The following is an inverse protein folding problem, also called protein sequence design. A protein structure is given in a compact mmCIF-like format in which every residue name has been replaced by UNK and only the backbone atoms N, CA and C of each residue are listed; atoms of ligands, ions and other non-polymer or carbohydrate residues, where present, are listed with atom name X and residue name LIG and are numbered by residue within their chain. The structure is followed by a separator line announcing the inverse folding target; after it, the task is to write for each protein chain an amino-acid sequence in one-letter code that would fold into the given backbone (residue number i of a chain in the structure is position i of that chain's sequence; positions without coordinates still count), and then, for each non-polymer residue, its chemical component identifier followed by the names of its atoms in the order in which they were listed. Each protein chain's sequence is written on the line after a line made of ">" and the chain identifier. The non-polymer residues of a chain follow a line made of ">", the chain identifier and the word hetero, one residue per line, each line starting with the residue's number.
data_IF_666843915334
#
_entry.id   IF_666843915334
#
_cell.length_a   1.000
_cell.length_b   1.000
_cell.length_c   1.000
_cell.angle_alpha   90.00
_cell.angle_beta   90.00
_cell.angle_gamma   90.00
#
_symmetry.space_group_name_H-M   'P 1'
#
loop_
_entity.id
_entity.type
_entity.pdbx_description
1 polymer ?
#
# COMPACT_ATOMS: atom_id res chain seq x y z
N UNK A 1 -32.61 16.20 -15.00
CA UNK A 1 -31.59 16.87 -15.02
C UNK A 1 -31.46 17.78 -14.00
N UNK A 2 -32.84 18.25 -13.44
CA UNK A 2 -32.81 19.07 -12.39
C UNK A 2 -32.10 18.60 -11.03
N UNK A 3 -32.52 17.23 -10.62
CA UNK A 3 -32.33 16.67 -9.62
C UNK A 3 -30.38 16.30 -9.51
N UNK A 4 -29.68 16.13 -10.70
CA UNK A 4 -28.19 15.97 -10.97
C UNK A 4 -27.62 17.15 -10.47
N UNK A 5 -28.11 18.37 -11.31
CA UNK A 5 -28.04 19.88 -11.32
C UNK A 5 -27.94 20.43 -9.50
N UNK A 6 -29.29 20.08 -8.95
CA UNK A 6 -29.40 19.82 -7.13
C UNK A 6 -28.11 19.58 -7.00
N UNK A 7 -27.83 17.92 -6.75
CA UNK A 7 -26.67 17.37 -6.08
C UNK A 7 -25.35 17.99 -6.74
N UNK A 8 -24.83 18.02 -7.81
CA UNK A 8 -23.83 19.15 -8.28
C UNK A 8 -23.21 20.27 -7.45
N UNK A 9 -24.37 20.86 -7.12
CA UNK A 9 -24.16 22.41 -6.89
C UNK A 9 -24.14 22.12 -5.03
N UNK A 10 -24.73 20.76 -4.65
CA UNK A 10 -24.51 20.47 -3.33
C UNK A 10 -23.19 19.66 -2.64
N UNK A 11 -22.82 19.23 -3.70
CA UNK A 11 -21.03 18.68 -3.41
C UNK A 11 -19.86 19.91 -3.00
N UNK A 12 -19.13 19.47 -2.32
CA UNK A 12 -18.08 20.53 -1.30
C UNK A 12 -17.13 20.70 -2.37
N UNK A 13 -16.98 22.34 -2.30
CA UNK A 13 -15.96 22.64 -3.69
C UNK A 13 -14.28 22.21 -3.83
N UNK A 14 -14.47 21.24 -2.81
CA UNK A 14 -13.06 20.56 -2.60
C UNK A 14 -13.77 18.51 -3.19
N UNK A 15 -14.90 18.51 -3.59
CA UNK A 15 -14.54 17.57 -4.34
C UNK A 15 -14.04 17.33 -5.79
N UNK A 16 -12.89 17.66 -5.89
CA UNK A 16 -11.63 16.42 -6.76
C UNK A 16 -12.26 15.38 -6.58
N UNK A 17 -12.14 14.75 -8.35
CA UNK A 17 -11.49 12.75 -8.54
C UNK A 17 -10.46 13.26 -7.84
N UNK A 18 -10.63 12.30 -6.97
CA UNK A 18 -9.46 11.44 -6.25
C UNK A 18 -8.83 10.74 -6.55
N UNK A 19 -7.47 10.66 -7.45
CA UNK A 19 -6.68 9.59 -8.04
C UNK A 19 -5.87 9.09 -7.73
N UNK A 20 -5.66 7.78 -7.91
CA UNK A 20 -4.61 7.09 -7.45
C UNK A 20 -3.49 7.06 -7.96
N UNK A 21 -2.95 7.50 -9.14
CA UNK A 21 -2.13 7.57 -9.26
C UNK A 21 -1.84 8.71 -10.91
N UNK A 22 -2.49 9.90 -10.72
CA UNK A 22 -2.95 11.13 -11.58
C UNK A 22 -1.87 11.68 -11.22
N UNK A 23 -1.41 11.92 -10.11
CA UNK A 23 -0.38 13.40 -9.77
C UNK A 23 1.11 12.68 -9.81
N UNK A 24 0.86 10.80 -10.66
CA UNK A 24 2.72 10.57 -10.60
C UNK A 24 2.56 10.43 -12.18
N UNK A 25 1.45 10.37 -12.80
CA UNK A 25 1.30 10.14 -14.39
C UNK A 25 0.91 11.34 -14.89
N UNK A 26 0.70 11.22 -16.75
CA UNK A 26 0.32 11.89 -17.25
C UNK A 26 -0.11 11.35 -18.40
N UNK A 27 -0.90 11.65 -20.19
CA UNK A 27 -1.48 11.33 -20.74
C UNK A 27 -0.12 11.16 -21.88
N UNK A 28 -0.40 9.30 -22.20
CA UNK A 28 0.91 9.06 -22.98
C UNK A 28 2.18 8.18 -22.10
N UNK A 29 2.01 8.70 -20.50
CA UNK A 29 3.51 7.59 -20.15
C UNK A 29 3.52 6.23 -20.03
N UNK A 30 4.36 5.96 -20.68
CA UNK A 30 4.18 4.49 -19.98
C UNK A 30 4.59 4.03 -18.65
N UNK A 31 4.04 3.29 -18.12
CA UNK A 31 3.60 2.80 -16.83
C UNK A 31 3.79 0.77 -16.66
N UNK A 32 4.78 0.74 -16.42
CA UNK A 32 4.79 -1.11 -16.14
C UNK A 32 4.58 -1.62 -15.07
N UNK A 33 3.75 -2.44 -14.24
CA UNK A 33 3.06 -2.86 -13.64
C UNK A 33 4.00 -4.47 -13.50
N UNK A 34 4.53 -4.05 -12.01
CA UNK A 34 5.03 -5.57 -12.17
C UNK A 34 4.35 -6.47 -10.97
N UNK A 35 3.12 -7.34 -11.25
CA UNK A 35 2.37 -8.33 -10.29
C UNK A 35 2.94 -9.59 -9.73
N UNK A 36 3.42 -10.25 -9.43
CA UNK A 36 3.29 -11.30 -8.98
C UNK A 36 2.08 -11.90 -8.96
N UNK A 37 1.86 -13.08 -9.06
CA UNK A 37 1.02 -14.06 -9.07
C UNK A 37 0.38 -14.11 -7.11
N UNK A 38 -0.59 -13.78 -7.54
CA UNK A 38 -1.12 -13.91 -5.32
C UNK A 38 -1.49 -15.08 -5.41
N UNK A 39 -1.19 -15.90 -4.86
CA UNK A 39 -2.39 -17.25 -4.37
C UNK A 39 -4.05 -16.75 -3.43
N UNK A 40 -4.03 -15.50 -2.74
CA UNK A 40 -5.37 -15.54 -2.44
C UNK A 40 -6.01 -14.71 -3.55
N UNK A 41 -5.17 -14.28 -4.62
CA UNK A 41 -6.51 -14.06 -5.78
C UNK A 41 -7.19 -15.25 -6.09
N UNK A 42 -8.33 -15.28 -6.67
CA UNK A 42 -9.48 -15.80 -7.46
C UNK A 42 -8.44 -16.66 -8.89
N UNK A 43 -9.01 -17.67 -8.92
CA UNK A 43 -8.25 -18.27 -10.28
C UNK A 43 -8.56 -17.43 -11.37
N UNK A 44 -7.93 -17.17 -12.51
CA UNK A 44 -8.32 -16.04 -13.41
C UNK A 44 -8.60 -14.44 -13.10
N UNK A 45 -8.22 -14.32 -11.72
CA UNK A 45 -8.72 -12.55 -11.44
C UNK A 45 -7.62 -11.72 -10.77
N UNK A 46 -7.22 -10.60 -10.44
CA UNK A 46 -6.24 -9.32 -10.20
C UNK A 46 -7.31 -9.08 -9.00
N UNK A 47 -6.30 -8.90 -7.87
CA UNK A 47 -6.72 -8.40 -6.68
C UNK A 47 -7.35 -7.13 -6.90
N UNK A 48 -8.01 -6.73 -6.19
CA UNK A 48 -8.50 -5.43 -6.39
C UNK A 48 -7.76 -3.90 -6.80
N UNK A 49 -6.98 -3.93 -5.64
CA UNK A 49 -5.90 -2.97 -5.77
C UNK A 49 -5.04 -2.90 -7.39
N UNK A 50 -4.94 -3.80 -7.86
CA UNK A 50 -4.36 -3.78 -9.26
C UNK A 50 -5.21 -3.66 -10.33
N UNK A 51 -6.53 -4.21 -10.10
CA UNK A 51 -7.42 -3.58 -10.84
C UNK A 51 -8.14 -2.01 -11.40
N UNK A 52 -8.16 -1.56 -9.80
CA UNK A 52 -8.37 0.17 -10.10
C UNK A 52 -7.12 0.67 -10.29
N UNK A 53 -5.78 0.10 -10.12
CA UNK A 53 -4.98 1.20 -10.46
C UNK A 53 -4.95 1.32 -11.69
N UNK A 54 -5.09 -0.16 -12.69
CA UNK A 54 -5.23 -0.11 -14.20
C UNK A 54 -6.07 0.68 -14.76
N UNK A 55 -7.19 0.91 -13.93
CA UNK A 55 -8.62 1.21 -14.51
C UNK A 55 -8.00 3.08 -14.40
N UNK A 56 -7.44 3.50 -13.31
CA UNK A 56 -7.25 4.63 -12.72
C UNK A 56 -5.90 5.23 -13.90
N UNK A 57 -5.12 4.43 -14.12
CA UNK A 57 -4.08 4.08 -15.25
C UNK A 57 -4.59 4.92 -16.90
N UNK A 58 -5.53 3.96 -17.34
CA UNK A 58 -6.19 4.01 -18.21
C UNK A 58 -7.20 5.49 -18.22
N UNK A 59 -8.02 5.93 -17.43
CA UNK A 59 -8.80 7.15 -17.43
C UNK A 59 -8.02 8.29 -17.65
N UNK A 60 -6.24 8.00 -16.83
CA UNK A 60 -5.37 8.82 -17.40
C UNK A 60 -4.80 9.29 -18.50
N UNK A 61 -4.93 7.78 -19.55
CA UNK A 61 -4.94 7.67 -21.30
C UNK A 61 -3.05 7.54 -20.81
N UNK A 62 -2.57 6.31 -19.66
CA UNK A 62 -1.02 6.17 -20.10
C UNK A 62 -1.41 4.46 -20.82
N UNK A 63 -0.12 4.44 -21.03
CA UNK A 63 0.22 3.31 -21.86
C UNK A 63 0.47 2.43 -20.57
N UNK A 64 0.12 1.21 -20.90
CA UNK A 64 -0.19 -0.19 -19.54
C UNK A 64 1.18 -1.28 -20.12
N UNK A 65 2.02 -1.45 -19.57
CA UNK A 65 2.62 -2.81 -19.84
C UNK A 65 2.61 -3.47 -18.18
N UNK A 66 2.30 -5.22 -18.53
CA UNK A 66 2.24 -5.85 -17.18
C UNK A 66 3.37 -6.88 -17.62
N UNK A 67 3.92 -7.40 -16.17
CA UNK A 67 4.54 -8.69 -16.16
C UNK A 67 4.46 -9.07 -14.93
N UNK A 68 4.92 -10.42 -14.56
CA UNK A 68 5.44 -11.53 -13.57
C UNK A 68 7.00 -10.27 -12.88
N UNK A 69 6.93 -11.16 -11.64
CA UNK A 69 8.10 -10.96 -11.07
C UNK A 69 9.85 -11.71 -12.09
N UNK A 70 9.34 -13.07 -12.39
CA UNK A 70 10.30 -13.57 -13.06
C UNK A 70 10.30 -13.00 -14.43
N UNK A 71 9.21 -12.26 -15.04
CA UNK A 71 9.50 -12.33 -16.81
C UNK A 71 9.72 -10.58 -16.69
N UNK A 72 10.12 -9.75 -15.62
CA UNK A 72 10.69 -8.26 -15.62
C UNK A 72 11.48 -7.87 -16.77
N UNK A 73 12.53 -8.94 -16.36
CA UNK A 73 14.07 -8.75 -17.53
C UNK A 73 13.89 -8.68 -18.56
N UNK A 74 12.97 -9.82 -19.63
CA UNK A 74 11.92 -9.75 -20.57
C UNK A 74 10.82 -8.33 -20.78
N UNK A 75 10.07 -8.48 -19.86
CA UNK A 75 9.53 -7.16 -20.08
C UNK A 75 10.27 -5.55 -20.41
N UNK A 76 11.14 -5.56 -19.48
CA UNK A 76 12.03 -4.34 -19.44
C UNK A 76 12.46 -4.26 -20.81
N UNK A 77 13.22 -5.36 -21.41
CA UNK A 77 14.12 -5.60 -22.66
C UNK A 77 12.95 -5.40 -23.96
N UNK A 78 11.85 -5.54 -23.99
CA UNK A 78 10.39 -5.42 -24.78
C UNK A 78 9.87 -4.08 -25.29
N UNK A 79 10.69 -2.89 -24.00
CA UNK A 79 10.12 -1.75 -24.25
C UNK A 79 11.23 -0.88 -25.30
N UNK A 80 10.40 -0.07 -25.72
CA UNK A 80 11.53 0.60 -26.54
C UNK A 80 11.59 1.80 -26.06
N UNK A 81 11.58 2.26 -24.99
CA UNK A 81 11.92 3.19 -24.06
C UNK A 81 11.44 3.41 -22.44
N UNK A 82 12.78 3.24 -21.19
CA UNK A 82 12.47 3.18 -19.64
C UNK A 82 10.60 3.55 -19.60
N UNK A 83 10.35 2.87 -18.93
CA UNK A 83 8.94 3.39 -18.30
C UNK A 83 9.33 4.78 -17.29
N UNK A 84 7.80 5.02 -17.56
CA UNK A 84 8.09 6.44 -16.79
C UNK A 84 7.76 6.30 -14.91
N UNK A 85 6.52 5.20 -14.98
CA UNK A 85 6.62 4.94 -13.74
C UNK A 85 6.48 3.32 -13.19
N UNK A 86 7.30 2.93 -12.38
CA UNK A 86 6.79 0.91 -11.91
C UNK A 86 6.10 0.70 -10.65
N UNK A 87 4.95 -0.03 -10.99
CA UNK A 87 4.28 0.21 -10.04
C UNK A 87 3.87 -1.85 -8.91
N UNK A 88 4.90 -2.05 -8.40
CA UNK A 88 4.61 -3.19 -7.97
C UNK A 88 4.24 -3.64 -6.60
N UNK A 89 4.44 -4.95 -6.29
CA UNK A 89 3.66 -5.15 -5.15
C UNK A 89 4.75 -4.87 -4.16
N UNK A 90 4.72 -4.54 -3.22
CA UNK A 90 5.90 -4.21 -2.11
C UNK A 90 6.55 -5.69 -1.43
N UNK A 91 6.29 -6.68 -1.84
CA UNK A 91 6.86 -7.88 -1.48
C UNK A 91 8.11 -8.08 -2.61
N UNK A 92 8.10 -8.13 -3.49
CA UNK A 92 9.22 -7.64 -4.34
C UNK A 92 10.08 -6.37 -4.45
N UNK A 93 9.77 -4.95 -4.03
CA UNK A 93 10.65 -3.74 -3.96
C UNK A 93 12.04 -4.23 -4.46
N UNK A 94 12.60 -4.55 -3.80
CA UNK A 94 14.25 -4.66 -3.60
C UNK A 94 14.43 -5.70 -5.12
N UNK A 95 13.97 -6.36 -5.71
CA UNK A 95 14.03 -6.92 -7.35
C UNK A 95 13.82 -6.09 -7.94
N UNK A 96 12.69 -5.42 -7.39
CA UNK A 96 12.52 -3.89 -8.88
C UNK A 96 13.25 -3.12 -8.60
N UNK A 97 13.31 -2.60 -7.82
CA UNK A 97 14.56 -1.30 -7.14
C UNK A 97 16.13 -1.70 -7.76
N UNK A 98 16.36 -2.83 -7.68
CA UNK A 98 17.68 -3.25 -8.40
C UNK A 98 17.91 -3.41 -10.32
N UNK A 99 16.42 -4.21 -10.37
CA UNK A 99 16.69 -4.16 -12.10
C UNK A 99 15.49 -2.59 -12.74
N UNK A 100 15.56 -2.08 -12.19
CA UNK A 100 14.71 -0.47 -12.56
C UNK A 100 15.67 0.17 -13.40
N UNK A 101 15.52 0.75 -14.31
CA UNK A 101 15.97 1.67 -15.13
C UNK A 101 16.37 2.99 -14.24
N UNK A 102 17.34 3.40 -13.93
CA UNK A 102 17.89 4.56 -13.24
C UNK A 102 16.66 5.74 -13.36
N UNK A 103 15.98 6.28 -14.12
CA UNK A 103 15.33 7.61 -14.85
C UNK A 103 13.67 6.76 -14.30
N UNK A 104 12.99 5.93 -14.27
CA UNK A 104 11.70 5.10 -13.62
C UNK A 104 12.01 5.48 -12.37
N UNK A 105 10.83 6.27 -12.09
CA UNK A 105 9.79 5.90 -10.75
C UNK A 105 9.14 5.11 -10.00
N UNK A 106 9.73 4.41 -8.92
CA UNK A 106 9.07 3.15 -8.43
C UNK A 106 7.83 3.31 -7.00
N UNK A 107 7.02 2.71 -7.39
CA UNK A 107 6.32 2.86 -6.28
C UNK A 107 5.51 1.75 -5.88
N UNK A 108 4.69 1.27 -5.38
CA UNK A 108 3.22 0.16 -5.09
C UNK A 108 2.19 0.29 -4.86
N UNK A 109 1.27 -0.89 -5.25
CA UNK A 109 0.19 -0.24 -4.51
C UNK A 109 -0.28 -0.36 -3.26
N UNK A 110 0.38 -1.00 -2.20
CA UNK A 110 0.24 -0.43 -1.20
C UNK A 110 0.31 0.97 -1.01
N UNK A 111 1.70 1.66 -1.46
CA UNK A 111 1.60 2.80 -1.14
C UNK A 111 0.97 4.16 -1.89
N UNK A 112 0.12 3.24 -3.00
CA UNK A 112 -0.37 4.41 -3.34
C UNK A 112 -1.97 4.48 -2.72
N UNK A 113 -2.53 2.92 -2.36
CA UNK A 113 -3.57 2.83 -1.78
C UNK A 113 -3.27 3.59 -0.03
N UNK A 114 -2.27 4.24 0.44
CA UNK A 114 -1.90 4.63 1.38
C UNK A 114 -2.25 5.96 1.20
N UNK A 115 -2.02 6.80 0.47
CA UNK A 115 -2.27 8.06 -0.03
C UNK A 115 -3.63 8.06 -0.45
N UNK A 116 -4.05 7.69 -1.55
CA UNK A 116 -5.72 7.27 -1.86
C UNK A 116 -6.75 6.75 -1.15
N UNK A 117 -6.67 6.64 -0.07
CA UNK A 117 -7.23 5.88 1.28
C UNK A 117 -6.97 6.89 2.70
N UNK A 118 -5.54 6.79 3.31
CA UNK A 118 -5.19 7.06 4.25
C UNK A 118 -4.70 8.27 4.32
N UNK A 119 -3.55 8.25 5.30
CA UNK A 119 -2.51 9.90 5.62
C UNK A 119 -1.06 9.41 4.77
N UNK A 120 -0.83 9.66 3.79
CA UNK A 120 0.57 9.27 3.62
C UNK A 120 1.89 9.61 4.13
N UNK A 121 1.67 11.10 4.77
CA UNK A 121 2.56 11.73 5.59
C UNK A 121 2.41 11.09 6.89
N UNK A 122 1.55 10.89 7.70
CA UNK A 122 1.49 10.32 8.81
C UNK A 122 2.04 9.38 8.86
N UNK A 123 1.58 8.34 7.72
CA UNK A 123 2.23 6.62 7.85
C UNK A 123 3.72 6.61 7.66
N UNK A 124 4.74 7.82 6.38
CA UNK A 124 5.97 8.12 6.38
C UNK A 124 6.62 8.56 7.26
N UNK A 125 6.03 9.61 8.10
CA UNK A 125 6.68 9.62 9.62
C UNK A 125 6.33 8.73 10.67
N UNK A 126 5.62 8.15 10.96
CA UNK A 126 5.54 7.00 11.73
C UNK A 126 6.40 5.79 11.66
N UNK A 127 6.26 5.98 10.53
CA UNK A 127 8.01 4.23 10.04
C UNK A 127 8.78 4.37 11.08
N UNK A 128 8.99 5.49 10.80
CA UNK A 128 10.43 5.60 11.82
C UNK A 128 10.58 5.28 13.43
N UNK A 129 9.01 5.27 14.12
CA UNK A 129 8.94 4.72 14.97
C UNK A 129 9.10 3.38 14.81
N UNK A 130 9.18 2.39 13.92
CA UNK A 130 9.62 0.90 13.90
C UNK A 130 11.30 1.09 14.38
N UNK A 131 12.32 1.85 14.61
CA UNK A 131 13.67 1.45 14.86
C UNK A 131 13.33 1.59 16.70
N UNK A 132 12.28 2.24 16.99
CA UNK A 132 12.13 2.71 18.82
C UNK A 132 12.15 1.07 19.33
N UNK A 133 11.38 0.06 18.35
CA UNK A 133 10.65 -0.65 18.92
C UNK A 133 11.64 -1.86 19.66
N UNK A 134 11.35 -2.66 20.92
CA UNK A 134 12.22 -3.31 21.60
C UNK A 134 11.44 -4.91 21.65
N UNK A 135 12.09 -5.73 22.07
CA UNK A 135 12.02 -7.35 22.43
C UNK A 135 10.38 -7.08 23.86
N UNK A 136 10.00 -6.27 24.31
CA UNK A 136 9.44 -5.68 25.08
C UNK A 136 8.17 -5.56 24.83
N UNK A 137 8.13 -4.59 23.24
CA UNK A 137 7.18 -3.56 22.18
C UNK A 137 6.32 -4.61 22.03
N UNK A 138 4.53 -3.91 21.87
CA UNK A 138 3.47 -4.56 21.48
C UNK A 138 2.91 -3.79 20.20
N UNK A 139 2.70 -4.82 19.03
CA UNK A 139 2.49 -4.23 18.08
C UNK A 139 0.97 -4.84 17.12
N UNK A 140 0.20 -3.79 16.95
CA UNK A 140 -1.11 -4.01 16.25
C UNK A 140 -0.56 -4.20 14.77
N UNK A 141 -1.25 -5.28 14.32
CA UNK A 141 -1.72 -5.16 12.85
C UNK A 141 -2.75 -5.71 12.14
N UNK A 142 -3.43 -4.62 11.91
CA UNK A 142 -4.59 -3.94 11.66
C UNK A 142 -5.33 -4.25 9.81
N UNK A 143 -5.73 -5.49 10.09
CA UNK A 143 -6.23 -6.23 8.60
C UNK A 143 -7.98 -5.57 8.45
N UNK A 144 -8.04 -5.07 6.93
CA UNK A 144 -9.70 -5.05 7.04
C UNK A 144 -10.32 -6.35 6.32
N UNK A 145 -9.84 -7.48 5.56
CA UNK A 145 -10.06 -8.86 5.30
C UNK A 145 -10.35 -9.41 6.14
N UNK A 146 -11.21 -10.26 5.88
CA UNK A 146 -11.67 -11.79 6.99
C UNK A 146 -11.06 -13.00 5.83
N UNK A 147 -10.50 -12.90 5.20
CA UNK A 147 -10.48 -14.20 4.62
C UNK A 147 -8.74 -15.05 5.42
N UNK A 148 -9.13 -16.46 5.21
CA UNK A 148 -8.27 -17.17 5.38
C UNK A 148 -6.69 -16.85 5.47
N UNK A 149 -6.02 -16.79 6.26
CA UNK A 149 -4.60 -16.62 6.46
C UNK A 149 -3.99 -17.73 5.43
N UNK A 150 -2.77 -17.54 4.35
CA UNK A 150 -2.00 -18.50 3.60
C UNK A 150 -1.02 -18.57 4.42
N UNK A 151 0.21 -19.65 4.20
CA UNK A 151 1.60 -19.51 4.64
C UNK A 151 2.20 -18.73 4.18
N UNK A 152 1.62 -17.88 3.26
CA UNK A 152 2.50 -16.60 2.82
C UNK A 152 2.45 -15.34 3.05
N UNK A 153 1.13 -15.01 4.12
CA UNK A 153 1.00 -14.12 4.35
C UNK A 153 1.12 -12.73 4.86
N UNK A 154 0.90 -11.50 4.67
CA UNK A 154 2.18 -10.87 4.58
C UNK A 154 1.92 -10.30 6.22
N UNK A 155 0.56 -9.99 6.85
CA UNK A 155 0.16 -9.52 7.78
C UNK A 155 0.46 -10.30 8.76
N UNK A 156 0.00 -11.79 8.31
CA UNK A 156 0.02 -12.82 9.49
C UNK A 156 1.54 -13.27 9.67
N UNK A 157 2.14 -13.72 8.61
CA UNK A 157 3.44 -14.43 8.70
C UNK A 157 4.41 -13.66 8.33
N UNK A 158 4.26 -12.66 7.36
CA UNK A 158 5.92 -12.19 6.87
C UNK A 158 6.25 -11.00 7.56
N UNK A 159 5.24 -9.71 7.95
CA UNK A 159 5.62 -8.95 8.81
C UNK A 159 6.32 -9.16 10.35
N UNK A 160 5.69 -9.83 11.18
CA UNK A 160 5.66 -10.53 12.51
C UNK A 160 7.26 -10.99 12.22
N UNK A 161 7.02 -12.50 11.27
CA UNK A 161 8.91 -12.66 10.93
C UNK A 161 10.02 -11.60 11.23
N UNK A 162 9.72 -10.76 9.50
CA UNK A 162 10.29 -9.93 9.74
C UNK A 162 10.64 -9.18 11.05
N UNK A 163 9.90 -8.48 11.73
CA UNK A 163 9.74 -7.77 13.19
C UNK A 163 10.36 -8.37 14.14
N UNK A 164 10.13 -9.70 14.71
CA UNK A 164 10.68 -10.57 15.49
C UNK A 164 11.99 -11.02 15.22
N UNK A 165 12.44 -10.98 13.66
CA UNK A 165 14.02 -11.15 13.39
C UNK A 165 14.51 -9.93 13.42
N UNK A 166 14.34 -8.84 13.48
CA UNK A 166 15.06 -7.65 14.16
C UNK A 166 15.16 -7.46 15.88
N UNK A 167 13.93 -7.83 16.03
CA UNK A 167 13.60 -7.05 17.89
C UNK A 167 13.63 -8.26 18.66
N UNK A 168 13.65 -9.54 18.25
CA UNK A 168 13.79 -10.99 19.13
C UNK A 168 12.25 -11.21 19.05
N UNK A 169 12.04 -12.62 19.43
CA UNK A 169 11.37 -13.41 20.00
C UNK A 169 9.96 -12.88 21.02
N UNK A 170 10.28 -12.09 21.87
CA UNK A 170 9.48 -11.69 22.94
C UNK A 170 8.93 -10.49 22.02
N UNK A 171 9.36 -9.77 21.01
CA UNK A 171 7.94 -8.60 20.76
C UNK A 171 6.71 -9.17 20.11
N UNK A 172 6.08 -8.46 20.88
CA UNK A 172 4.05 -9.18 20.76
C UNK A 172 3.80 -8.38 19.59
N UNK A 173 2.87 -9.46 19.32
CA UNK A 173 2.54 -8.81 17.80
C UNK A 173 0.88 -9.64 17.63
N UNK A 174 0.48 -8.57 17.69
CA UNK A 174 -1.34 -8.92 17.84
C UNK A 174 -2.18 -8.45 16.43
N UNK A 175 -2.87 -9.56 16.15
CA UNK A 175 -3.53 -9.29 14.70
C UNK A 175 -4.95 -9.34 14.94
N UNK A 176 -5.56 -8.19 14.21
CA UNK A 176 -7.21 -7.90 14.01
C UNK A 176 -7.55 -8.12 12.60
N UNK A 177 -8.56 -8.51 12.57
CA UNK A 177 -9.19 -8.31 11.00
C UNK A 177 -10.61 -7.92 11.12
N UNK A 178 -10.90 -7.61 9.86
CA UNK A 178 -12.60 -6.67 10.01
C UNK A 178 -12.58 -5.48 10.05
N UNK A 179 -13.49 -5.68 11.02
CA UNK A 179 -14.26 -4.54 12.01
C UNK A 179 -13.73 -4.50 13.59
N UNK A 180 -12.72 -5.27 13.72
CA UNK A 180 -12.10 -5.93 15.16
C UNK A 180 -11.26 -4.59 15.82
N UNK A 181 -11.31 -3.85 15.52
CA UNK A 181 -10.38 -2.57 15.87
C UNK A 181 -10.44 -1.23 16.66
N UNK A 182 -9.45 -2.52 17.96
CA UNK A 182 -9.78 -2.03 18.92
C UNK A 182 -10.44 -0.46 19.14
N UNK A 183 -10.88 -0.27 20.36
CA UNK A 183 -11.13 1.00 20.80
C UNK A 183 -10.16 2.11 21.45
N UNK A 184 -9.46 1.46 22.37
CA UNK A 184 -8.14 1.31 23.23
C UNK A 184 -7.06 1.54 22.16
N UNK A 185 -5.81 1.76 21.98
CA UNK A 185 -5.11 1.90 21.34
C UNK A 185 -3.72 2.02 22.52
N UNK A 186 -3.82 2.56 23.52
CA UNK A 186 -2.87 2.45 24.73
C UNK A 186 -1.88 1.72 24.81
N UNK A 187 -2.52 0.63 25.00
CA UNK A 187 -1.56 -1.43 25.04
C UNK A 187 -0.72 -1.29 23.73
N UNK A 188 -0.73 -0.36 22.76
CA UNK A 188 0.23 -0.52 21.71
C UNK A 188 1.10 0.69 21.39
N UNK A 189 2.62 -0.23 21.01
CA UNK A 189 3.85 0.87 20.54
C UNK A 189 4.12 1.63 19.30
N UNK A 190 2.71 0.78 18.23
CA UNK A 190 2.90 0.49 17.06
C UNK A 190 1.61 0.06 16.61
N UNK A 191 1.44 0.48 15.39
CA UNK A 191 0.00 0.09 14.09
C UNK A 191 0.88 -0.17 13.17
N UNK A 192 0.65 -1.80 11.97
CA UNK A 192 0.85 -1.77 10.86
C UNK A 192 -0.68 -1.97 10.40
N UNK A 193 -1.02 -1.18 9.20
CA UNK A 193 -2.16 -1.37 8.69
C UNK A 193 -2.45 -2.04 7.18
N UNK A 194 -2.98 -2.81 7.02
CA UNK A 194 -3.00 -3.35 5.53
C UNK A 194 -3.46 -2.15 4.31
N UNK A 195 -3.68 -2.97 3.24
CA UNK A 195 -4.17 -1.76 2.22
C UNK A 195 -5.51 -1.20 2.20
N UNK A 196 -6.19 -2.19 3.04
CA UNK A 196 -7.68 -1.95 3.25
C UNK A 196 -8.63 -1.68 1.99
N UNK A 197 -7.70 -2.98 0.95
CA UNK A 197 -8.92 -2.94 -0.90
C UNK A 197 -10.03 -3.01 -0.25
N UNK A 198 -10.80 -3.47 0.76
CA UNK A 198 -11.82 -4.01 0.79
C UNK A 198 -12.74 -2.86 1.70
N UNK A 199 -12.26 -1.84 2.42
CA UNK A 199 -12.51 -0.64 3.68
C UNK A 199 -12.63 -0.02 2.25
N UNK A 200 -13.74 1.40 2.48
CA UNK A 200 -13.75 2.79 2.00
C UNK A 200 -12.70 3.47 2.71
N UNK A 201 -12.63 4.58 1.89
CA UNK A 201 -11.36 5.84 2.27
C UNK A 201 -12.14 6.18 4.28
N UNK A 202 -13.56 6.46 4.55
CA UNK A 202 -13.61 6.92 5.62
C UNK A 202 -13.32 6.32 6.69
N UNK A 203 -13.52 4.70 6.48
CA UNK A 203 -13.18 4.17 7.51
C UNK A 203 -11.38 3.65 7.80
N UNK A 204 -11.15 4.18 6.58
CA UNK A 204 -9.19 3.95 7.14
C UNK A 204 -9.07 5.03 7.53
N UNK A 205 -9.20 6.35 7.36
CA UNK A 205 -9.40 7.34 7.90
C UNK A 205 -9.78 7.97 9.61
N UNK A 206 -10.91 7.32 9.88
CA UNK A 206 -11.28 7.05 10.95
C UNK A 206 -10.23 6.02 11.76
N UNK A 207 -9.57 5.22 11.73
CA UNK A 207 -8.49 4.45 11.98
C UNK A 207 -7.38 5.59 12.46
N UNK A 208 -6.96 5.86 11.30
CA UNK A 208 -5.82 6.89 11.54
C UNK A 208 -6.02 8.12 12.33
N UNK A 209 -7.57 8.89 12.17
CA UNK A 209 -7.51 9.77 13.19
C UNK A 209 -8.02 9.03 14.95
N UNK A 210 -7.91 7.93 15.14
CA UNK A 210 -8.11 7.14 16.14
C UNK A 210 -6.66 7.19 16.79
N UNK A 211 -5.77 6.44 15.66
CA UNK A 211 -4.24 6.63 16.37
C UNK A 211 -3.59 7.59 16.33
N UNK A 212 -3.40 9.08 16.02
CA UNK A 212 -3.73 10.26 15.97
C UNK A 212 -3.89 10.89 17.38
N UNK A 213 -5.17 10.77 17.75
CA UNK A 213 -6.00 11.09 18.98
C UNK A 213 -5.28 10.33 19.99
N UNK A 214 -4.95 8.97 19.91
CA UNK A 214 -4.07 8.24 20.92
C UNK A 214 -2.65 8.37 20.81
N UNK A 215 -2.06 9.03 20.11
CA UNK A 215 -0.40 9.22 20.18
C UNK A 215 0.26 8.14 19.83
N UNK A 216 -0.51 6.97 18.96
CA UNK A 216 0.07 5.30 18.92
C UNK A 216 0.39 6.29 17.37
N UNK A 217 2.11 5.73 17.13
CA UNK A 217 2.47 5.85 15.52
C UNK A 217 1.49 4.54 14.75
N UNK A 218 1.28 4.78 13.83
CA UNK A 218 0.58 4.05 13.02
C UNK A 218 1.27 4.21 11.44
N UNK A 219 1.73 3.00 10.25
CA UNK A 219 1.78 2.87 8.90
C UNK A 219 1.10 2.06 8.43
N UNK A 220 1.23 1.88 6.95
CA UNK A 220 0.96 0.63 5.97
C UNK A 220 1.96 -0.74 5.63
N UNK A 221 1.30 -1.60 5.49
CA UNK A 221 2.08 -2.64 4.90
C UNK A 221 3.27 -2.46 3.83
N UNK A 222 3.07 -1.75 3.44
CA UNK A 222 4.02 -1.58 1.93
C UNK A 222 5.01 -0.17 2.49
N UNK A 223 4.49 0.70 3.33
CA UNK A 223 5.80 1.73 3.75
C UNK A 223 6.42 0.94 4.71
N UNK A 224 5.63 0.27 5.95
CA UNK A 224 6.59 -0.85 6.76
C UNK A 224 7.86 -1.66 6.26
N UNK A 225 7.13 -2.43 4.82
CA UNK A 225 8.19 -3.21 4.21
C UNK A 225 9.54 -2.46 3.49
N UNK A 226 8.79 -1.39 3.37
CA UNK A 226 9.62 -0.55 2.21
C UNK A 226 10.79 0.13 3.20
N UNK A 227 10.45 0.14 4.17
CA UNK A 227 11.42 0.95 5.46
C UNK A 227 12.16 0.01 6.21
N UNK A 228 11.60 -1.04 6.64
CA UNK A 228 12.24 -2.07 6.98
C UNK A 228 13.43 -2.79 5.82
N UNK A 229 13.30 -2.87 4.74
CA UNK A 229 14.45 -3.09 3.37
C UNK A 229 15.34 -1.61 3.33
N UNK A 230 14.92 -0.46 3.77
CA UNK A 230 15.98 0.44 3.65
C UNK A 230 15.84 1.50 2.45
N UNK A 231 14.42 0.83 1.79
CA UNK A 231 14.22 1.37 0.40
C UNK A 231 13.20 2.99 0.56
N UNK A 232 12.79 2.94 1.84
CA UNK A 232 11.27 3.77 1.70
C UNK A 232 11.86 5.44 0.74
N UNK A 233 13.16 6.16 0.82
CA UNK A 233 13.69 6.77 0.31
C UNK A 233 13.72 7.10 -0.88
N UNK A 234 13.99 5.92 -1.58
CA UNK A 234 13.72 5.66 -3.14
C UNK A 234 12.58 5.32 -3.89
N UNK A 235 11.15 5.68 -3.21
CA UNK A 235 10.04 5.43 -3.61
C UNK A 235 8.85 6.78 -3.78
N UNK A 236 8.08 6.40 -4.44
CA UNK A 236 7.14 7.65 -4.86
C UNK A 236 6.14 7.77 -4.44
N UNK A 237 5.13 8.50 -3.91
CA UNK A 237 3.99 8.52 -3.11
C UNK A 237 3.21 9.92 -3.46
#
# INVERSE_FOLDING_TARGET
>A
DDVCQALIRLLPSDFTEETITGHLVQENDLVLLVMPQDIQAPKGRLILPQVQTIRDLLDHKCIIQSCTSDTLDAALSALSKPPKLIITDSQVFPLVYEKKPEESLLTSFSVLFAKYKGDIQYFIKSAKAIDQLTVNSRVLIAEACTHAPLAEDIGRVKIPAMLKKKYGDGLQVDIVSGTDFPKELQDYDFIIHCGACMFNKKYVQFRVEQAKKEGIPMTNYGIAIAYMKGILEHIIY
#
